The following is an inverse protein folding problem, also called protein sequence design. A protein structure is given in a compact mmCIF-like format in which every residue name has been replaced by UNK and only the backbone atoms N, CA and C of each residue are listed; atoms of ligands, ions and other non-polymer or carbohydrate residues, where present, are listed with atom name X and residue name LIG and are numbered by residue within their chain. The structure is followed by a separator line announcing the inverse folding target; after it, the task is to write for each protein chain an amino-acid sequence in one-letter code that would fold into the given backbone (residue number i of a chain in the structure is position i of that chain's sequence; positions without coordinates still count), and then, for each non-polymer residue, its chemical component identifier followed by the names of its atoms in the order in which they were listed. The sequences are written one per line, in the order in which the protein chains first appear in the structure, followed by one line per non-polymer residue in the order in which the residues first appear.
data_IF_051723687104
#
_entry.id   IF_051723687104
#
_cell.length_a   1.000
_cell.length_b   1.000
_cell.length_c   1.000
_cell.angle_alpha   90.00
_cell.angle_beta   90.00
_cell.angle_gamma   90.00
#
_symmetry.space_group_name_H-M   'P 1'
#
loop_
_entity.id
_entity.type
_entity.pdbx_description
1 polymer ?
#
# COMPACT_ATOMS: atom_id res chain seq x y z
N UNK A 1 3.24 17.67 6.31
CA UNK A 1 3.66 16.44 7.67
C UNK A 1 5.08 15.77 6.75
N UNK A 2 5.48 15.12 7.50
CA UNK A 2 6.73 14.25 7.05
C UNK A 2 7.06 12.93 8.13
N UNK A 3 7.27 12.09 7.57
CA UNK A 3 7.95 10.83 7.86
C UNK A 3 8.88 10.26 7.96
N UNK A 4 10.04 10.77 9.54
CA UNK A 4 11.06 10.40 9.38
C UNK A 4 11.55 8.51 10.46
N UNK A 5 12.68 9.02 10.39
CA UNK A 5 13.67 7.51 10.85
C UNK A 5 12.68 6.67 11.97
N UNK A 6 12.01 7.80 13.09
CA UNK A 6 11.24 6.93 14.06
C UNK A 6 9.73 6.11 13.76
N UNK A 7 9.44 6.50 12.60
CA UNK A 7 8.19 6.43 12.07
C UNK A 7 8.84 4.36 11.53
N UNK A 8 9.56 4.66 10.85
CA UNK A 8 9.83 3.29 10.14
C UNK A 8 9.99 1.92 11.56
N UNK A 9 11.24 2.84 12.38
CA UNK A 9 11.85 1.67 13.43
C UNK A 9 10.62 1.67 14.93
N UNK A 10 9.62 2.54 13.89
CA UNK A 10 8.33 1.21 15.49
C UNK A 10 7.92 0.01 15.17
N UNK A 11 8.54 -0.54 13.81
CA UNK A 11 8.58 -1.58 13.53
C UNK A 11 9.09 -2.56 13.37
N UNK A 12 10.73 -2.21 14.06
CA UNK A 12 11.61 -3.19 14.17
C UNK A 12 11.47 -3.16 15.81
N UNK A 13 10.67 -4.68 16.06
CA UNK A 13 10.34 -5.16 17.07
C UNK A 13 10.26 -6.79 16.96
N UNK A 14 10.83 -7.85 17.63
CA UNK A 14 10.72 -9.06 17.57
C UNK A 14 9.54 -9.23 17.94
N UNK A 15 8.77 -8.54 18.97
CA UNK A 15 7.83 -8.92 19.74
C UNK A 15 6.47 -8.29 18.82
N UNK A 16 5.12 -8.79 18.26
CA UNK A 16 3.95 -7.81 18.30
C UNK A 16 2.48 -8.44 19.26
N UNK A 17 2.99 -9.61 19.51
CA UNK A 17 2.00 -10.67 20.49
C UNK A 17 1.50 -9.92 21.86
N UNK A 18 0.71 -9.36 22.21
CA UNK A 18 0.76 -8.77 23.66
C UNK A 18 0.76 -9.87 24.55
N UNK A 19 0.40 -10.92 24.29
CA UNK A 19 0.61 -12.44 25.46
C UNK A 19 1.95 -12.30 25.79
N UNK A 20 2.76 -12.43 24.54
CA UNK A 20 4.46 -12.43 24.55
C UNK A 20 5.31 -11.50 25.36
N UNK A 21 4.43 -9.82 25.26
CA UNK A 21 4.95 -8.87 25.75
C UNK A 21 5.17 -9.10 27.11
N UNK A 22 3.92 -9.30 27.85
CA UNK A 22 3.42 -9.40 29.06
C UNK A 22 4.32 -10.77 29.69
N UNK A 23 4.84 -11.47 28.78
CA UNK A 23 5.80 -12.76 29.60
C UNK A 23 6.84 -11.85 29.77
N UNK A 24 7.31 -10.99 28.67
CA UNK A 24 9.26 -10.45 28.22
C UNK A 24 9.14 -9.46 29.01
N UNK A 25 8.18 -8.42 29.40
CA UNK A 25 8.32 -7.24 29.66
C UNK A 25 7.41 -6.58 30.95
N UNK A 26 7.77 -5.93 31.45
CA UNK A 26 6.93 -5.20 33.06
C UNK A 26 5.80 -4.49 32.03
N UNK A 27 4.91 -4.02 33.25
CA UNK A 27 3.49 -3.46 32.62
C UNK A 27 3.89 -1.92 32.30
N UNK A 28 4.73 -1.09 32.63
CA UNK A 28 4.68 0.34 32.32
C UNK A 28 6.07 0.23 31.00
N UNK A 29 6.74 -0.40 30.74
CA UNK A 29 7.06 -0.97 29.24
C UNK A 29 6.52 -1.24 28.57
N UNK A 30 5.17 -2.09 28.27
CA UNK A 30 4.12 -2.75 27.65
C UNK A 30 3.47 -0.80 27.48
N UNK A 31 2.96 -0.31 28.80
CA UNK A 31 2.25 0.59 28.46
C UNK A 31 3.01 1.84 27.68
N UNK A 32 4.06 2.26 27.62
CA UNK A 32 5.03 2.78 27.05
C UNK A 32 5.19 2.58 25.55
N UNK A 33 5.28 1.55 24.99
CA UNK A 33 5.10 0.75 23.24
C UNK A 33 4.03 0.59 23.72
N UNK A 34 2.48 1.04 23.95
CA UNK A 34 1.42 1.37 23.52
C UNK A 34 0.95 2.27 23.25
N UNK A 35 1.54 3.54 24.05
CA UNK A 35 1.59 5.00 23.76
C UNK A 35 2.37 5.47 22.27
N UNK A 36 3.48 4.79 22.46
CA UNK A 36 4.30 4.74 21.05
C UNK A 36 3.27 4.49 19.99
N UNK A 37 3.03 3.28 19.74
CA UNK A 37 2.35 3.05 18.52
C UNK A 37 0.85 3.93 18.85
N UNK A 38 0.30 4.69 19.38
CA UNK A 38 -0.58 5.31 19.31
C UNK A 38 -0.23 6.45 19.18
N UNK A 39 0.57 7.34 19.08
CA UNK A 39 1.46 8.36 18.70
C UNK A 39 1.55 8.48 16.90
N UNK A 40 1.92 7.24 16.50
CA UNK A 40 2.47 6.98 15.30
C UNK A 40 1.16 6.99 14.32
N UNK A 41 0.79 6.09 15.08
CA UNK A 41 -0.82 5.99 14.38
C UNK A 41 -1.79 7.11 14.26
N UNK A 42 -1.38 8.05 15.17
CA UNK A 42 -2.43 9.02 15.29
C UNK A 42 -1.78 10.13 14.36
N UNK A 43 -0.24 10.03 13.23
CA UNK A 43 -0.03 10.69 12.64
C UNK A 43 0.00 10.24 11.62
N UNK A 44 0.06 8.66 11.38
CA UNK A 44 -0.17 8.23 10.61
C UNK A 44 -1.98 8.51 9.98
N UNK A 45 -2.52 8.18 10.33
CA UNK A 45 -4.36 8.74 10.57
C UNK A 45 -4.28 10.41 10.03
N UNK A 46 -3.73 11.21 10.77
CA UNK A 46 -3.71 12.56 10.10
C UNK A 46 -3.34 12.63 8.75
N UNK A 47 -1.86 11.80 8.13
CA UNK A 47 -1.55 12.26 6.76
C UNK A 47 -2.28 11.38 6.18
N UNK A 48 -2.87 10.54 6.14
CA UNK A 48 -3.88 10.13 5.25
C UNK A 48 -5.14 10.74 5.13
N UNK A 49 -5.77 11.25 5.68
CA UNK A 49 -6.77 11.92 6.27
C UNK A 49 -6.61 13.55 5.27
N UNK A 50 -5.34 14.29 5.81
CA UNK A 50 -4.58 15.40 5.00
C UNK A 50 -4.76 14.78 3.02
N UNK A 51 -4.10 13.88 3.16
CA UNK A 51 -4.20 12.89 1.54
C UNK A 51 -5.57 12.99 0.66
N UNK A 52 -6.05 12.09 1.53
CA UNK A 52 -7.83 12.22 1.14
C UNK A 52 -8.71 13.76 0.80
N UNK A 53 -8.39 14.70 1.57
CA UNK A 53 -8.61 15.95 1.25
C UNK A 53 -7.90 16.78 -0.14
N UNK A 54 -6.45 16.15 0.00
CA UNK A 54 -5.82 16.36 -1.45
C UNK A 54 -6.49 15.97 -2.58
N UNK A 55 -7.42 14.97 -2.62
CA UNK A 55 -7.59 14.34 -3.90
C UNK A 55 -8.40 15.00 -4.87
N UNK A 56 -8.56 15.57 -6.27
CA UNK A 56 -9.91 16.25 -7.05
C UNK A 56 -11.04 15.26 -6.55
N UNK A 57 -12.24 16.25 -6.77
CA UNK A 57 -13.18 15.42 -6.55
C UNK A 57 -14.16 14.91 -7.59
N UNK A 58 -13.22 14.75 -8.78
CA UNK A 58 -13.56 14.51 -9.84
C UNK A 58 -13.10 12.91 -9.65
N UNK A 59 -12.26 12.26 -8.73
CA UNK A 59 -12.03 10.49 -8.54
C UNK A 59 -13.35 9.94 -7.43
N UNK A 60 -14.20 10.69 -7.13
CA UNK A 60 -15.18 10.59 -6.07
C UNK A 60 -14.87 9.75 -4.61
N UNK A 61 -13.70 9.55 -4.65
CA UNK A 61 -12.83 8.89 -3.59
C UNK A 61 -13.75 9.09 -1.77
N UNK A 62 -14.29 8.06 -1.46
CA UNK A 62 -14.55 8.04 -0.40
C UNK A 62 -13.31 8.06 0.85
N UNK A 63 -13.94 8.36 2.16
CA UNK A 63 -12.98 8.32 2.92
C UNK A 63 -12.32 7.31 2.93
N UNK A 64 -10.90 7.44 3.38
CA UNK A 64 -9.65 5.90 3.35
C UNK A 64 -10.42 5.08 4.60
N UNK A 65 -10.17 4.25 4.30
CA UNK A 65 -10.04 3.18 5.14
C UNK A 65 -8.82 2.73 5.67
N UNK A 66 -9.08 3.46 6.99
CA UNK A 66 -7.39 3.41 7.97
C UNK A 66 -7.50 1.90 9.05
N UNK A 67 -6.76 1.45 8.99
CA UNK A 67 -6.72 0.47 9.84
C UNK A 67 -6.19 0.54 11.23
N UNK A 68 -6.50 -0.35 12.20
CA UNK A 68 -5.72 0.25 13.53
C UNK A 68 -4.77 -0.02 13.73
N UNK A 69 -4.28 0.46 15.07
CA UNK A 69 -2.56 0.22 15.29
C UNK A 69 -2.59 -0.85 16.21
N UNK A 70 -3.46 -2.10 16.14
CA UNK A 70 -3.65 -3.31 17.02
C UNK A 70 -4.47 -4.22 15.85
N UNK A 71 -4.20 -5.41 15.77
CA UNK A 71 -5.45 -6.10 15.20
C UNK A 71 -5.18 -7.09 15.50
N UNK A 72 -6.45 -7.65 16.80
CA UNK A 72 -7.21 -8.37 18.07
C UNK A 72 -5.86 -8.58 19.03
N UNK A 73 -5.41 -9.02 19.51
CA UNK A 73 -4.52 -9.23 20.12
C UNK A 73 -3.20 -8.87 20.04
N UNK A 74 -3.15 -8.12 18.93
CA UNK A 74 -0.98 -8.07 18.43
C UNK A 74 -1.68 -6.59 17.97
N UNK A 75 -0.31 -5.83 18.01
CA UNK A 75 0.28 -4.66 17.51
C UNK A 75 0.54 -4.95 16.06
N UNK A 76 0.45 -4.11 15.34
CA UNK A 76 0.30 -4.47 13.72
C UNK A 76 2.41 -4.04 13.60
N UNK A 77 2.52 -5.19 12.70
CA UNK A 77 3.88 -4.87 11.97
C UNK A 77 4.00 -3.28 10.67
N UNK A 78 2.93 -3.48 10.25
CA UNK A 78 2.48 -2.00 9.71
C UNK A 78 1.57 -1.52 9.68
N UNK A 79 1.46 -0.32 9.37
CA UNK A 79 0.49 0.65 9.06
C UNK A 79 -0.10 0.78 8.00
N UNK A 80 -1.84 0.28 7.60
CA UNK A 80 -2.19 0.36 6.24
C UNK A 80 -3.42 1.20 5.67
N UNK A 81 -3.75 1.45 4.93
CA UNK A 81 -4.87 2.73 4.33
C UNK A 81 -5.47 1.99 2.90
N UNK A 82 -6.61 1.76 2.75
CA UNK A 82 -7.00 1.73 1.68
C UNK A 82 -7.98 2.69 0.89
N UNK A 83 -7.99 3.30 -0.31
CA UNK A 83 -8.57 4.15 -0.65
C UNK A 83 -9.50 3.66 -2.21
N UNK A 84 -10.84 3.69 -2.04
CA UNK A 84 -11.80 3.24 -3.24
C UNK A 84 -12.65 4.46 -3.39
N UNK A 85 -12.80 4.57 -4.84
CA UNK A 85 -14.42 5.39 -5.11
C UNK A 85 -15.41 4.69 -4.44
N UNK A 86 -16.42 5.88 -4.25
CA UNK A 86 -17.79 5.69 -3.43
C UNK A 86 -18.82 4.24 -3.93
N UNK A 87 -18.72 4.30 -4.81
CA UNK A 87 -19.36 3.29 -5.68
C UNK A 87 -18.57 1.75 -6.00
N UNK A 88 -17.15 1.95 -5.61
CA UNK A 88 -16.38 0.48 -5.49
C UNK A 88 -15.59 0.26 -3.88
N UNK A 89 -16.88 0.03 -3.07
CA UNK A 89 -16.27 0.36 -1.47
C UNK A 89 -16.24 -1.53 -1.84
N UNK A 90 -16.72 -2.27 -2.51
CA UNK A 90 -17.01 -3.72 -2.55
C UNK A 90 -15.64 -4.62 -3.74
N UNK A 91 -15.25 -3.86 -4.13
CA UNK A 91 -14.25 -4.58 -5.11
C UNK A 91 -12.85 -4.81 -4.38
N UNK A 92 -12.28 -5.95 -4.71
CA UNK A 92 -10.89 -6.24 -4.58
C UNK A 92 -10.07 -5.02 -5.22
N UNK A 93 -9.61 -4.58 -5.83
CA UNK A 93 -9.19 -3.26 -6.17
C UNK A 93 -8.88 -2.33 -5.58
N UNK A 94 -7.97 -1.72 -5.29
CA UNK A 94 -7.36 -0.36 -4.13
C UNK A 94 -6.42 -0.02 -4.44
N UNK A 95 -6.57 1.39 -4.22
CA UNK A 95 -5.02 2.08 -4.10
C UNK A 95 -5.14 1.71 -2.49
N UNK A 96 -3.92 2.12 -2.12
CA UNK A 96 -3.18 1.67 -0.84
C UNK A 96 -2.10 2.47 -0.42
N UNK A 97 -1.63 2.86 0.85
CA UNK A 97 -0.85 3.14 1.35
C UNK A 97 -0.12 2.45 2.74
N UNK A 98 1.28 1.73 3.01
CA UNK A 98 1.49 0.97 3.62
C UNK A 98 2.79 1.75 3.91
N UNK A 99 3.10 1.56 5.55
CA UNK A 99 4.34 2.08 5.93
C UNK A 99 4.91 0.66 6.65
N UNK A 100 6.04 0.21 6.65
CA UNK A 100 6.79 -0.75 7.52
C UNK A 100 8.19 -0.46 7.99
N UNK A 101 9.04 -1.35 8.96
CA UNK A 101 9.99 -0.93 8.88
C UNK A 101 10.49 -1.05 8.34
N UNK A 102 10.81 -1.16 6.83
CA UNK A 102 11.79 -1.21 5.55
C UNK A 102 11.19 -0.10 4.42
N UNK A 103 9.89 0.28 4.32
CA UNK A 103 9.53 1.24 3.50
C UNK A 103 8.03 1.87 3.74
N UNK A 104 7.94 3.24 3.14
CA UNK A 104 6.75 3.60 2.62
C UNK A 104 6.09 3.58 1.07
N UNK A 105 4.85 3.11 1.07
CA UNK A 105 4.50 2.30 -0.41
C UNK A 105 3.53 3.21 -0.44
N UNK A 106 2.56 3.28 -1.49
CA UNK A 106 1.69 3.94 -2.07
C UNK A 106 1.49 3.29 -3.69
N UNK A 107 0.40 2.72 -3.80
CA UNK A 107 0.59 1.67 -4.61
C UNK A 107 -1.08 1.30 -4.98
N UNK A 108 -1.12 0.14 -6.27
CA UNK A 108 -2.39 -0.47 -7.22
C UNK A 108 -1.92 -1.48 -6.47
N UNK A 109 -3.27 -2.31 -5.93
CA UNK A 109 -3.43 -3.49 -5.54
C UNK A 109 -4.72 -4.47 -5.77
N UNK A 110 -4.41 -5.69 -5.78
CA UNK A 110 -5.81 -6.50 -5.20
C UNK A 110 -5.77 -6.96 -4.45
N UNK A 111 -6.66 -6.79 -3.47
CA UNK A 111 -6.96 -7.30 -2.23
C UNK A 111 -7.91 -8.85 -1.98
N UNK A 112 -6.39 -9.97 -1.85
CA UNK A 112 -6.94 -11.36 -1.62
C UNK A 112 -7.59 -11.65 -0.75
N UNK A 113 -7.02 -10.95 0.49
CA UNK A 113 -8.11 -11.30 1.62
C UNK A 113 -9.77 -10.84 1.41
N UNK A 114 -10.21 -12.09 1.96
CA UNK A 114 -11.84 -12.06 1.92
C UNK A 114 -12.22 -12.17 0.49
N UNK A 115 -11.22 -12.73 -1.12
CA UNK A 115 -12.03 -11.77 -2.06
C UNK A 115 -12.91 -12.53 -2.50
N UNK A 116 -13.72 -13.48 -2.01
CA UNK A 116 -14.90 -14.17 -1.96
C UNK A 116 -16.50 -13.13 -1.41
N UNK A 117 -15.87 -12.49 -0.88
CA UNK A 117 -16.73 -11.05 -0.18
C UNK A 117 -16.72 -10.40 -1.08
N UNK A 118 -15.96 -10.03 -2.06
CA UNK A 118 -15.87 -8.76 -2.84
C UNK A 118 -16.23 -9.20 -4.37
N UNK A 119 -15.52 -8.26 -5.34
CA UNK A 119 -16.39 -7.86 -6.39
C UNK A 119 -14.83 -7.58 -7.33
N UNK A 120 -14.55 -8.37 -8.66
CA UNK A 120 -13.10 -8.47 -9.01
C UNK A 120 -12.52 -9.75 -9.79
N UNK A 121 -12.13 -9.84 -10.55
CA UNK A 121 -11.11 -10.84 -10.86
C UNK A 121 -9.68 -10.85 -11.27
N UNK A 122 -8.79 -12.14 -11.19
CA UNK A 122 -7.72 -11.91 -10.63
C UNK A 122 -6.99 -11.58 -12.19
N UNK A 123 -7.96 -11.67 -13.29
CA UNK A 123 -7.93 -12.13 -14.89
C UNK A 123 -8.01 -10.65 -15.11
N UNK A 124 -9.22 -10.11 -14.76
CA UNK A 124 -9.20 -8.71 -15.46
C UNK A 124 -8.23 -7.71 -14.67
N UNK A 125 -7.75 -8.08 -13.64
CA UNK A 125 -6.59 -6.76 -12.92
C UNK A 125 -4.95 -7.50 -13.61
N UNK A 126 -5.03 -8.73 -13.92
CA UNK A 126 -3.91 -8.64 -14.38
C UNK A 126 -3.87 -8.25 -15.90
N UNK A 127 -4.95 -8.03 -16.16
CA UNK A 127 -4.81 -7.39 -18.17
C UNK A 127 -4.39 -5.58 -17.83
N UNK A 128 -3.98 -5.15 -17.29
CA UNK A 128 -3.10 -3.91 -16.24
C UNK A 128 -1.70 -3.93 -16.76
N UNK A 129 -1.34 -5.17 -16.64
CA UNK A 129 0.17 -5.24 -17.55
C UNK A 129 -0.05 -5.01 -18.74
N UNK A 130 -0.77 -5.03 -19.53
CA UNK A 130 -0.60 -4.86 -21.15
C UNK A 130 -0.94 -3.42 -21.38
N UNK A 131 -1.19 -2.71 -20.31
CA UNK A 131 -1.68 -1.05 -20.65
C UNK A 131 -0.61 -0.64 -19.86
N UNK A 132 0.57 -1.33 -19.06
CA UNK A 132 1.71 0.03 -18.04
C UNK A 132 2.58 0.80 -18.74
N UNK A 133 3.27 0.13 -20.07
CA UNK A 133 3.72 0.85 -21.09
C UNK A 133 3.41 1.96 -21.49
N UNK A 134 2.06 2.29 -22.28
CA UNK A 134 1.47 3.53 -22.15
C UNK A 134 1.37 4.12 -21.27
N UNK A 135 0.82 3.95 -19.74
CA UNK A 135 0.50 4.68 -18.59
C UNK A 135 1.91 5.01 -18.24
N UNK A 136 2.99 4.81 -18.37
CA UNK A 136 4.36 5.07 -17.84
C UNK A 136 4.77 6.25 -19.04
N UNK A 137 4.31 6.68 -20.06
CA UNK A 137 4.63 7.97 -20.30
C UNK A 137 3.16 8.79 -20.06
N UNK A 138 2.53 8.98 -19.42
CA UNK A 138 1.96 9.93 -18.76
C UNK A 138 2.50 10.32 -17.35
N UNK A 139 3.22 9.54 -16.59
CA UNK A 139 3.91 9.83 -15.06
C UNK A 139 5.11 10.08 -15.44
N UNK A 140 5.82 10.89 -14.26
CA UNK A 140 7.48 9.98 -14.09
C UNK A 140 7.59 8.37 -13.17
N UNK A 141 8.13 7.72 -14.05
CA UNK A 141 8.19 6.19 -13.32
C UNK A 141 9.18 6.43 -12.38
N UNK A 142 9.83 7.02 -11.88
CA UNK A 142 10.94 7.20 -11.34
C UNK A 142 10.45 6.95 -9.86
N UNK A 143 11.12 5.83 -8.82
CA UNK A 143 10.82 5.25 -7.96
C UNK A 143 9.41 4.57 -7.70
N UNK A 144 9.04 3.95 -8.82
CA UNK A 144 7.94 3.18 -9.24
C UNK A 144 8.71 1.64 -9.29
N UNK A 145 7.96 1.21 -8.71
CA UNK A 145 8.12 -0.54 -8.55
C UNK A 145 7.15 -1.45 -9.25
N UNK A 146 7.30 -2.79 -9.39
CA UNK A 146 6.26 -3.54 -9.62
C UNK A 146 6.65 -4.91 -8.93
N UNK A 147 5.92 -5.66 -8.30
CA UNK A 147 6.09 -6.94 -7.36
C UNK A 147 5.19 -7.77 -7.87
N UNK A 148 5.12 -9.51 -7.34
CA UNK A 148 3.95 -10.70 -7.39
C UNK A 148 3.50 -10.39 -6.20
N UNK A 149 2.20 -10.30 -5.64
CA UNK A 149 1.83 -10.53 -4.02
C UNK A 149 2.11 -11.71 -3.49
N UNK A 150 2.46 -12.90 -4.42
CA UNK A 150 2.54 -14.04 -3.37
C UNK A 150 4.01 -13.75 -2.51
N UNK A 151 5.09 -12.78 -2.99
CA UNK A 151 5.67 -12.99 -2.24
C UNK A 151 5.95 -11.98 -0.73
N UNK A 152 6.90 -11.92 -0.11
CA UNK A 152 6.57 -11.07 1.42
C UNK A 152 7.21 -10.01 1.02
N UNK A 153 6.45 -8.82 0.97
CA UNK A 153 6.46 -7.22 0.42
C UNK A 153 7.33 -6.56 0.76
N UNK A 154 8.99 -7.86 0.79
CA UNK A 154 9.81 -7.25 1.51
C UNK A 154 11.03 -6.73 0.64
N UNK A 155 11.09 -7.83 -0.37
CA UNK A 155 12.45 -8.57 -1.01
C UNK A 155 12.99 -8.44 -2.10
N UNK A 156 12.05 -8.35 -3.09
CA UNK A 156 11.61 -7.77 -4.41
C UNK A 156 11.33 -7.17 -5.30
N UNK A 157 11.50 -6.40 -5.22
CA UNK A 157 11.07 -5.05 -5.89
C UNK A 157 11.68 -4.53 -7.23
N UNK A 158 11.22 -4.88 -8.45
CA UNK A 158 11.70 -5.05 -9.90
C UNK A 158 11.16 -3.24 -9.94
N UNK A 159 12.13 -2.74 -10.50
CA UNK A 159 11.79 -0.96 -10.73
C UNK A 159 11.20 -1.27 -12.06
N UNK A 160 10.27 -0.67 -11.92
CA UNK A 160 9.37 -0.68 -13.27
C UNK A 160 9.98 -0.17 -14.44
N UNK A 161 10.63 0.60 -14.55
CA UNK A 161 11.46 1.12 -16.00
C UNK A 161 12.18 -0.36 -16.41
N UNK A 162 12.80 -1.13 -15.64
CA UNK A 162 13.47 -2.32 -15.87
C UNK A 162 12.44 -3.49 -16.64
N UNK A 163 11.32 -3.53 -15.94
CA UNK A 163 10.10 -4.19 -15.96
C UNK A 163 9.64 -3.98 -17.20
N UNK A 164 9.29 -2.60 -17.74
CA UNK A 164 9.03 -2.59 -19.22
C UNK A 164 10.29 -2.53 -20.53
N UNK A 165 11.36 -2.34 -19.44
CA UNK A 165 12.38 -2.64 -20.97
C UNK A 165 12.48 -3.92 -21.39
N UNK A 166 12.80 -5.04 -20.44
CA UNK A 166 13.02 -6.24 -20.60
C UNK A 166 11.80 -7.08 -20.40
N UNK A 167 11.47 -8.00 -21.82
CA UNK A 167 10.83 -9.01 -21.93
C UNK A 167 11.07 -10.48 -20.78
N UNK A 168 11.99 -10.55 -20.58
CA UNK A 168 12.89 -11.66 -19.24
C UNK A 168 12.01 -11.39 -18.08
N UNK A 169 12.51 -10.38 -17.73
CA UNK A 169 11.75 -9.63 -16.55
C UNK A 169 10.06 -9.65 -16.55
N UNK A 170 9.49 -9.64 -17.67
CA UNK A 170 8.51 -9.24 -17.62
C UNK A 170 7.87 -10.69 -17.50
N UNK A 171 8.50 -11.96 -18.08
CA UNK A 171 8.59 -13.47 -18.04
C UNK A 171 8.41 -13.85 -16.24
N UNK A 172 9.53 -13.53 -15.66
CA UNK A 172 9.55 -13.92 -14.52
C UNK A 172 8.76 -13.40 -13.48
N UNK A 173 7.90 -11.83 -13.75
CA UNK A 173 7.25 -11.49 -12.39
C UNK A 173 5.78 -12.10 -13.21
N UNK A 174 5.20 -12.51 -14.21
CA UNK A 174 4.16 -13.48 -14.52
C UNK A 174 4.43 -14.98 -13.70
N UNK A 175 5.66 -15.36 -13.89
CA UNK A 175 5.88 -16.78 -13.13
C UNK A 175 5.62 -16.84 -11.35
N UNK A 176 6.01 -15.45 -11.36
CA UNK A 176 6.26 -15.15 -10.08
C UNK A 176 4.63 -15.20 -9.15
N UNK A 177 3.83 -14.40 -9.89
CA UNK A 177 2.73 -14.27 -9.24
C UNK A 177 1.53 -15.48 -9.37
N UNK A 178 2.05 -16.45 -10.07
CA UNK A 178 1.46 -17.70 -10.08
C UNK A 178 -0.12 -17.52 -10.40
N UNK A 179 -1.24 -18.39 -9.55
CA UNK A 179 -2.11 -17.78 -9.59
C UNK A 179 -3.09 -16.39 -8.55
N UNK A 180 -2.38 -15.52 -8.90
CA UNK A 180 -2.19 -13.93 -8.07
C UNK A 180 -2.03 -13.28 -9.15
N UNK A 181 -2.19 -11.80 -7.98
CA UNK A 181 -1.50 -10.65 -9.06
C UNK A 181 -0.73 -10.01 -9.06
N UNK A 182 0.09 -9.04 -9.46
CA UNK A 182 0.95 -8.21 -9.12
C UNK A 182 0.37 -6.77 -8.07
N UNK A 183 1.69 -6.17 -7.54
CA UNK A 183 1.34 -4.93 -7.31
C UNK A 183 2.16 -4.21 -7.60
N UNK A 184 1.89 -2.74 -7.94
CA UNK A 184 3.07 -1.43 -8.47
C UNK A 184 2.53 -0.42 -7.58
N UNK A 185 3.65 0.21 -7.37
CA UNK A 185 3.49 1.44 -7.17
C UNK A 185 4.70 2.55 -6.54
N UNK A 186 4.64 3.96 -6.20
CA UNK A 186 6.08 4.50 -5.03
C UNK A 186 6.58 3.59 -4.15
N UNK A 187 8.02 3.59 -3.77
CA UNK A 187 8.36 2.92 -2.74
C UNK A 187 9.76 3.96 -2.23
N UNK A 188 9.55 4.15 -1.19
CA UNK A 188 10.42 5.09 -0.40
C UNK A 188 11.13 4.30 0.49
N UNK A 189 12.11 3.95 0.50
CA UNK A 189 12.62 3.11 1.01
C UNK A 189 13.91 3.66 2.76
N UNK A 190 13.41 2.93 3.58
CA UNK A 190 14.08 2.90 4.99
C UNK A 190 15.89 3.65 4.43
N UNK A 191 16.54 4.72 4.94
CA UNK A 191 16.06 5.75 6.00
C UNK A 191 15.71 6.67 5.31
N UNK A 192 14.70 6.65 4.27
CA UNK A 192 14.52 7.92 3.87
C UNK A 192 13.84 8.53 4.21
N UNK A 193 13.30 9.65 4.63
CA UNK A 193 12.85 11.02 4.98
C UNK A 193 12.12 11.56 4.07
N UNK A 194 10.87 11.57 4.50
CA UNK A 194 9.84 12.11 3.52
C UNK A 194 8.77 13.30 4.32
N UNK A 195 9.75 14.48 3.59
CA UNK A 195 8.70 15.72 3.70
C UNK A 195 7.92 15.97 3.13
N UNK A 196 6.93 16.81 3.10
CA UNK A 196 5.01 16.87 2.74
C UNK A 196 4.22 15.68 1.80
N UNK A 197 4.66 14.37 3.28
CA UNK A 197 4.34 13.29 2.59
C UNK A 197 2.79 12.71 2.29
N UNK A 198 1.76 13.83 2.53
CA UNK A 198 0.52 13.42 2.86
C UNK A 198 0.34 14.42 0.77
N UNK A 199 0.90 15.57 0.29
CA UNK A 199 0.98 15.40 -0.76
C UNK A 199 1.83 14.72 -2.31
N UNK A 200 2.88 14.32 -1.81
CA UNK A 200 3.66 13.26 -2.26
C UNK A 200 2.32 12.08 -2.31
N UNK A 201 1.93 11.62 -1.45
CA UNK A 201 0.87 10.60 -1.89
C UNK A 201 -0.53 10.66 -2.56
N UNK A 202 -1.00 11.84 -2.20
CA UNK A 202 -2.33 12.51 -3.09
C UNK A 202 -1.62 12.28 -4.48
N UNK A 203 -0.75 13.13 -5.26
CA UNK A 203 -0.35 13.30 -6.28
C UNK A 203 -0.08 11.30 -6.72
N UNK A 204 1.06 10.66 -6.01
CA UNK A 204 1.06 9.32 -6.45
C UNK A 204 -0.31 8.95 -6.63
N UNK A 205 -1.35 8.80 -5.64
CA UNK A 205 -2.89 8.18 -5.75
C UNK A 205 -3.17 8.90 -7.23
N UNK A 206 -3.43 10.00 -7.46
CA UNK A 206 -4.06 10.63 -8.55
C UNK A 206 -3.23 10.00 -9.93
N UNK A 207 -1.99 10.00 -10.00
CA UNK A 207 -1.02 8.78 -11.13
C UNK A 207 -1.49 7.99 -11.62
N UNK A 208 -1.77 6.81 -10.33
CA UNK A 208 -2.35 5.44 -10.40
C UNK A 208 -3.98 5.99 -10.51
N UNK A 209 -4.50 6.79 -10.11
CA UNK A 209 -6.18 6.47 -10.40
C UNK A 209 -6.43 6.24 -11.84
N UNK A 210 -5.84 6.97 -13.09
CA UNK A 210 -6.39 5.90 -14.38
C UNK A 210 -5.91 4.13 -14.65
N UNK A 211 -5.42 3.58 -13.66
CA UNK A 211 -5.36 2.26 -13.79
C UNK A 211 -6.39 1.55 -13.07
N UNK A 212 -6.56 2.63 -11.76
CA UNK A 212 -7.42 1.61 -11.21
C UNK A 212 -9.09 2.07 -11.60
N UNK A 213 -8.98 3.04 -12.09
CA UNK A 213 -10.81 3.61 -13.13
C UNK A 213 -10.34 2.49 -14.14
N UNK A 214 -9.79 1.94 -14.96
CA UNK A 214 -9.85 0.89 -15.74
C UNK A 214 -10.38 -0.45 -15.22
N UNK A 215 -10.34 -0.72 -14.26
CA UNK A 215 -10.68 -1.75 -13.69
C UNK A 215 -12.49 -1.72 -13.18
N UNK A 216 -12.96 -0.85 -13.30
CA UNK A 216 -14.49 -0.59 -12.58
C UNK A 216 -15.16 -0.75 -14.37
N UNK A 217 -14.65 -0.76 -15.42
CA UNK A 217 -15.31 0.08 -16.77
C UNK A 217 -16.25 -1.41 -17.17
N UNK A 218 -15.28 -2.60 -16.87
CA UNK A 218 -16.05 -4.09 -17.21
C UNK A 218 -17.71 -4.40 -16.57
N UNK A 219 -17.73 -3.33 -15.76
CA UNK A 219 -19.31 -3.60 -15.16
C UNK A 219 -20.37 -3.15 -16.15
N UNK A 220 -20.40 -2.43 -17.08
CA UNK A 220 -21.42 -1.74 -17.45
C UNK A 220 -21.73 -2.09 -19.52
N UNK A 221 -21.22 -3.08 -19.06
CA UNK A 221 -20.75 -4.39 -20.64
C UNK A 221 -22.14 -4.73 -20.43
#
# INVERSE_FOLDING_TARGET
MELGKSDYQLFDRPIYAFKQLKESHPTDKIEQIKKEYKEHWQKWKEIQLQTAALLPDMYVMSKPKIESWTNGWNLRSHFWSAYRSESRQDENACLAVLLNQKQYQIYLMYQHYKSEERYGSIAAYNQLLAILKEWSKTVDIKDYYIWPQPEHELDDHLALSDYLSDTKKQEELKKAMRDRTFQMGKLFFYPQEIEHVEQITAETLQELAPLYQKLGAEKFQ
#
